data_IF_410915981825
#
_entry.id   IF_410915981825
#
_cell.length_a   1.000
_cell.length_b   1.000
_cell.length_c   1.000
_cell.angle_alpha   90.00
_cell.angle_beta   90.00
_cell.angle_gamma   90.00
#
_symmetry.space_group_name_H-M   'P 1'
#
loop_
_entity.id
_entity.type
_entity.pdbx_description
1 polymer ?
#
# COMPACT_ATOMS: atom_id res chain seq x y z
N UNK A 1 -19.73 18.30 -9.10
CA UNK A 1 -20.30 17.09 -8.45
C UNK A 1 -20.09 17.71 -6.80
N UNK A 2 -21.34 18.03 -5.96
CA UNK A 2 -21.34 18.17 -4.82
C UNK A 2 -20.81 16.59 -3.84
N UNK A 3 -19.33 17.00 -3.17
CA UNK A 3 -19.04 16.11 -2.50
C UNK A 3 -19.68 16.15 -0.88
N UNK A 4 -20.08 15.91 -0.20
CA UNK A 4 -20.75 15.59 1.29
C UNK A 4 -19.01 15.81 1.87
N UNK A 5 -19.43 16.52 3.38
CA UNK A 5 -18.23 16.89 4.29
C UNK A 5 -17.60 15.57 4.63
N UNK A 6 -18.41 14.34 5.15
CA UNK A 6 -17.78 13.96 5.76
C UNK A 6 -17.38 12.74 4.42
N UNK A 7 -17.02 12.52 3.54
CA UNK A 7 -16.31 11.90 2.37
C UNK A 7 -14.85 12.99 1.99
N UNK A 8 -15.52 13.79 2.39
CA UNK A 8 -14.15 15.33 1.64
C UNK A 8 -12.74 15.20 2.56
N UNK A 9 -13.49 14.48 4.33
CA UNK A 9 -12.64 14.63 5.65
C UNK A 9 -12.07 13.08 5.27
N UNK A 10 -12.74 12.00 4.72
CA UNK A 10 -11.99 11.01 4.42
C UNK A 10 -11.02 10.71 3.30
N UNK A 11 -11.31 11.62 2.23
CA UNK A 11 -10.51 11.47 0.97
C UNK A 11 -9.62 12.97 1.09
N UNK A 12 -9.51 13.17 2.18
CA UNK A 12 -8.37 14.66 2.59
C UNK A 12 -6.87 13.71 3.38
N UNK A 13 -7.51 12.77 3.93
CA UNK A 13 -6.18 11.74 4.29
C UNK A 13 -5.52 11.06 3.54
N UNK A 14 -5.90 10.34 1.96
CA UNK A 14 -5.99 9.71 1.43
C UNK A 14 -5.23 9.82 -0.18
N UNK A 15 -5.77 11.31 -0.75
CA UNK A 15 -5.77 11.57 -2.20
C UNK A 15 -5.30 13.11 -1.79
N UNK A 16 -4.42 13.31 -3.03
CA UNK A 16 -3.76 14.59 -3.43
C UNK A 16 -4.63 15.93 -3.05
N UNK A 17 -4.76 16.59 -2.55
CA UNK A 17 -5.23 17.89 -2.29
C UNK A 17 -5.74 18.93 -3.80
N UNK A 18 -4.75 18.58 -4.13
CA UNK A 18 -4.66 18.90 -6.05
C UNK A 18 -6.38 18.40 -6.78
N UNK A 19 -6.63 16.86 -6.11
CA UNK A 19 -7.46 16.32 -6.88
C UNK A 19 -8.96 16.48 -5.85
N UNK A 20 -8.70 16.46 -4.87
CA UNK A 20 -9.71 16.99 -4.04
C UNK A 20 -10.48 18.39 -4.44
N UNK A 21 -9.41 19.35 -4.78
CA UNK A 21 -9.95 20.43 -5.13
C UNK A 21 -11.12 20.36 -6.64
N UNK A 22 -10.25 19.85 -7.36
CA UNK A 22 -11.05 19.52 -8.49
C UNK A 22 -12.28 18.90 -8.39
N UNK A 23 -12.50 17.63 -7.32
CA UNK A 23 -13.41 16.83 -6.87
C UNK A 23 -14.77 17.60 -6.38
N UNK A 24 -14.31 18.77 -5.87
CA UNK A 24 -15.08 19.86 -5.53
C UNK A 24 -15.93 20.64 -5.83
N UNK A 25 -15.25 20.89 -7.32
CA UNK A 25 -15.87 21.90 -8.46
C UNK A 25 -17.38 21.03 -8.66
N UNK A 26 -18.45 21.93 -8.70
CA UNK A 26 -19.74 21.84 -9.40
C UNK A 26 -19.83 21.48 -10.59
N UNK A 27 -18.71 21.95 -11.08
CA UNK A 27 -19.01 21.80 -12.91
C UNK A 27 -17.79 20.63 -13.33
N UNK A 28 -17.13 19.77 -12.20
CA UNK A 28 -16.17 19.52 -12.21
C UNK A 28 -16.07 18.16 -13.36
N UNK A 29 -15.76 17.88 -14.68
CA UNK A 29 -15.95 16.71 -15.40
C UNK A 29 -16.16 15.02 -14.77
N UNK A 30 -16.67 14.43 -15.30
CA UNK A 30 -16.46 13.12 -14.96
C UNK A 30 -15.10 12.33 -14.97
N UNK A 31 -14.60 12.73 -15.83
CA UNK A 31 -13.09 12.30 -15.71
C UNK A 31 -11.96 12.37 -14.32
N UNK A 32 -12.71 13.68 -13.99
CA UNK A 32 -11.88 13.89 -12.34
C UNK A 32 -12.20 12.59 -11.53
N UNK A 33 -13.66 12.20 -11.55
CA UNK A 33 -13.76 11.04 -10.68
C UNK A 33 -12.79 9.75 -11.05
N UNK A 34 -13.05 9.54 -12.30
CA UNK A 34 -12.39 8.64 -12.52
C UNK A 34 -10.40 8.63 -12.49
N UNK A 35 -10.29 9.73 -12.69
CA UNK A 35 -9.03 10.22 -12.15
C UNK A 35 -8.41 9.87 -10.68
N UNK A 36 -9.49 10.27 -9.58
CA UNK A 36 -9.79 10.01 -8.42
C UNK A 36 -9.30 8.70 -7.64
N UNK A 37 -10.49 7.67 -8.41
CA UNK A 37 -10.81 6.01 -8.31
C UNK A 37 -9.37 5.53 -8.82
N UNK A 38 -8.21 5.90 -9.52
CA UNK A 38 -7.41 5.50 -10.36
C UNK A 38 -6.53 5.71 -9.05
N UNK A 39 -6.48 6.98 -8.26
CA UNK A 39 -5.33 7.43 -7.51
C UNK A 39 -5.29 6.52 -6.40
N UNK A 40 -7.31 5.95 -5.88
CA UNK A 40 -6.88 5.17 -4.39
C UNK A 40 -6.38 4.08 -5.08
N UNK A 41 -7.33 3.44 -6.30
CA UNK A 41 -6.75 2.32 -6.58
C UNK A 41 -5.39 1.74 -6.55
N UNK A 42 -4.40 2.39 -7.03
CA UNK A 42 -3.13 2.94 -7.33
C UNK A 42 -2.43 2.44 -5.53
N UNK A 43 -3.28 3.63 -5.26
CA UNK A 43 -2.66 3.51 -3.61
C UNK A 43 -2.98 1.99 -2.92
N UNK A 44 -4.09 1.85 -2.82
CA UNK A 44 -4.63 0.66 -2.32
C UNK A 44 -3.85 -0.67 -3.08
N UNK A 45 -3.44 -0.91 -4.26
CA UNK A 45 -2.53 -1.71 -4.80
C UNK A 45 -0.99 -1.64 -4.44
N UNK A 46 -0.29 -0.16 -4.04
CA UNK A 46 0.93 -0.39 -3.24
C UNK A 46 0.95 -0.81 -2.29
N UNK A 47 -0.35 -0.13 -1.23
CA UNK A 47 -0.36 -0.54 0.24
C UNK A 47 -0.34 -2.22 0.05
N UNK A 48 -1.68 -2.75 -0.32
CA UNK A 48 -1.27 -3.98 -0.51
C UNK A 48 -0.23 -5.17 -1.02
N UNK A 49 0.81 -4.60 -1.76
CA UNK A 49 1.98 -5.20 -1.95
C UNK A 49 2.87 -5.40 -1.14
N UNK A 50 2.82 -4.56 0.46
CA UNK A 50 3.56 -4.59 1.55
C UNK A 50 2.49 -5.27 2.52
N UNK A 51 1.68 -6.21 2.56
CA UNK A 51 0.77 -7.01 3.12
C UNK A 51 0.51 -8.14 3.00
N UNK A 52 0.72 -9.33 4.04
CA UNK A 52 0.28 -10.85 3.71
C UNK A 52 -1.31 -10.76 2.55
N UNK A 53 -1.20 -11.43 1.91
CA UNK A 53 -2.49 -11.28 1.23
C UNK A 53 -3.89 -12.30 2.11
N UNK A 54 -3.35 -13.14 2.78
CA UNK A 54 -4.62 -13.19 3.90
C UNK A 54 -5.29 -11.61 4.77
N UNK A 55 -4.61 -11.14 4.89
CA UNK A 55 -4.92 -9.50 5.59
C UNK A 55 -6.09 -8.54 4.74
N UNK A 56 -5.36 -8.81 3.11
CA UNK A 56 -6.23 -8.15 2.08
C UNK A 56 -7.32 -8.70 1.19
N UNK A 57 -7.23 -9.94 1.48
CA UNK A 57 -8.56 -10.93 0.58
C UNK A 57 -9.27 -11.27 1.96
N UNK A 58 -9.40 -11.33 3.40
CA UNK A 58 -10.58 -11.31 4.36
C UNK A 58 -11.04 -10.44 4.54
N UNK A 59 -12.58 -9.91 4.00
CA UNK A 59 -13.38 -9.06 4.48
C UNK A 59 -13.81 -9.35 6.00
N UNK A 60 -13.55 -10.21 6.85
CA UNK A 60 -13.96 -10.67 7.62
C UNK A 60 -13.33 -10.17 9.21
N UNK A 61 -11.77 -9.61 8.46
CA UNK A 61 -10.42 -9.04 9.50
C UNK A 61 -11.08 -7.48 10.17
N UNK A 62 -12.11 -7.19 9.27
CA UNK A 62 -13.09 -5.66 9.71
C UNK A 62 -13.93 -5.85 10.90
N UNK A 63 -14.15 -7.30 11.71
CA UNK A 63 -15.02 -7.69 12.80
C UNK A 63 -14.08 -7.88 13.80
N UNK A 64 -13.96 -6.87 14.84
CA UNK A 64 -13.21 -6.95 16.30
C UNK A 64 -12.77 -8.30 16.59
N UNK A 65 -13.66 -9.29 16.95
CA UNK A 65 -13.92 -10.59 17.26
C UNK A 65 -13.59 -11.86 16.19
N UNK A 66 -12.39 -11.57 15.18
CA UNK A 66 -12.22 -12.36 14.29
C UNK A 66 -11.53 -13.76 15.34
N UNK A 67 -11.98 -14.94 15.35
CA UNK A 67 -11.07 -16.08 15.72
C UNK A 67 -10.05 -16.63 14.81
N UNK A 68 -8.66 -16.52 14.60
CA UNK A 68 -7.88 -16.24 13.61
C UNK A 68 -7.59 -18.19 13.93
N UNK A 69 -8.16 -19.29 14.04
CA UNK A 69 -8.14 -20.43 14.08
C UNK A 69 -8.23 -20.88 12.36
N UNK A 70 -7.45 -20.33 11.82
CA UNK A 70 -7.89 -21.27 10.28
C UNK A 70 -6.70 -22.16 10.15
N UNK A 71 -6.85 -23.60 9.23
CA UNK A 71 -6.05 -24.47 8.74
C UNK A 71 -5.14 -24.16 8.07
N UNK A 72 -4.08 -24.41 7.89
CA UNK A 72 -3.17 -23.77 7.21
C UNK A 72 -1.80 -24.63 7.25
N UNK A 73 -0.59 -24.50 6.50
CA UNK A 73 0.35 -25.04 6.22
C UNK A 73 1.44 -24.05 6.33
N UNK A 74 2.38 -23.76 7.36
CA UNK A 74 3.17 -22.95 7.53
C UNK A 74 4.56 -23.40 6.97
N UNK A 75 5.16 -22.29 6.04
CA UNK A 75 6.69 -22.73 5.36
C UNK A 75 7.35 -21.52 5.63
N UNK A 76 8.50 -22.03 6.62
CA UNK A 76 9.41 -21.17 7.17
C UNK A 76 10.88 -21.45 6.09
N UNK A 77 11.32 -19.63 5.02
CA UNK A 77 12.48 -19.97 4.55
C UNK A 77 13.81 -19.30 5.39
N UNK A 78 14.37 -19.97 5.27
CA UNK A 78 15.79 -19.45 6.20
C UNK A 78 16.26 -18.60 5.09
N UNK A 79 16.79 -17.12 5.34
CA UNK A 79 16.86 -16.02 4.79
C UNK A 79 18.29 -15.53 5.17
N UNK A 80 18.71 -16.33 6.56
CA UNK A 80 20.14 -15.81 7.03
C UNK A 80 21.32 -15.63 5.92
N UNK A 81 21.44 -16.30 4.87
CA UNK A 81 22.73 -16.57 4.20
C UNK A 81 22.87 -15.11 3.17
N UNK A 82 21.38 -14.51 2.90
CA UNK A 82 21.00 -13.10 2.16
C UNK A 82 21.34 -12.25 2.84
N UNK A 83 21.08 -12.06 4.13
CA UNK A 83 21.16 -11.04 5.39
C UNK A 83 22.91 -11.10 5.18
N UNK A 84 23.79 -11.99 5.70
CA UNK A 84 24.86 -12.01 6.10
C UNK A 84 25.95 -11.38 5.05
N UNK A 85 25.49 -11.28 3.53
CA UNK A 85 26.08 -11.08 2.42
C UNK A 85 25.95 -10.00 2.21
N UNK A 86 24.77 -9.55 2.65
CA UNK A 86 24.38 -7.72 2.85
C UNK A 86 24.91 -7.06 3.69
N UNK A 87 25.56 -7.87 4.63
CA UNK A 87 25.88 -6.79 5.78
C UNK A 87 27.64 -6.54 5.21
N UNK A 88 28.25 -7.88 4.47
CA UNK A 88 29.52 -7.90 4.17
C UNK A 88 29.62 -7.06 3.00
N UNK A 89 28.98 -6.93 2.35
CA UNK A 89 28.74 -5.97 0.84
C UNK A 89 28.49 -4.52 1.32
N UNK A 90 28.18 -4.42 2.31
CA UNK A 90 27.66 -2.61 2.88
C UNK A 90 29.10 -2.55 3.44
N UNK A 91 29.63 -3.43 4.12
CA UNK A 91 30.73 -2.94 4.77
C UNK A 91 32.17 -2.73 3.95
N UNK A 92 32.43 -3.57 2.97
CA UNK A 92 33.44 -3.44 1.98
C UNK A 92 33.54 -2.14 0.95
N UNK A 93 31.90 -1.57 0.55
CA UNK A 93 31.74 -0.86 -0.80
C UNK A 93 30.80 0.21 0.35
N UNK A 94 31.28 1.60 0.32
CA UNK A 94 31.09 2.30 1.12
C UNK A 94 29.88 2.92 -0.28
N UNK A 95 28.95 3.37 0.59
CA UNK A 95 27.55 3.89 0.07
C UNK A 95 26.77 3.34 -0.96
N UNK A 96 27.49 2.49 -2.30
CA UNK A 96 27.34 1.94 -3.20
C UNK A 96 26.50 0.21 -3.24
N UNK A 97 26.87 0.15 -2.22
CA UNK A 97 26.63 -1.71 -1.49
C UNK A 97 25.06 -2.35 -2.39
N UNK A 98 24.54 -0.82 -1.19
CA UNK A 98 22.72 -1.21 -1.19
C UNK A 98 22.03 -1.44 -2.26
N UNK A 99 22.72 -0.57 -3.34
CA UNK A 99 21.70 -0.22 -4.94
C UNK A 99 22.29 -1.81 -5.61
N UNK A 100 23.16 -2.31 -5.48
CA UNK A 100 23.83 -3.82 -5.87
C UNK A 100 22.80 -4.74 -5.60
N UNK A 101 22.39 -4.86 -4.34
CA UNK A 101 21.61 -5.69 -3.62
C UNK A 101 19.72 -5.67 -4.34
N UNK A 102 19.73 -4.25 -4.43
CA UNK A 102 17.94 -4.30 -4.76
C UNK A 102 17.72 -4.74 -6.03
N UNK A 103 18.94 -4.96 -6.88
CA UNK A 103 17.98 -4.76 -8.27
C UNK A 103 19.17 -6.08 -9.00
N UNK A 104 19.00 -7.00 -8.30
CA UNK A 104 19.32 -8.33 -8.73
C UNK A 104 18.47 -9.31 -8.89
#
# INVERSE_FOLDING_TARGET
>A
MLIDLPLRQALARITPTTLLDRLADPDAPLSILTETLQHLNSLRKSVASFLPLYLTDDETILDMHYPALSLGTFMFADVSGFTALSEHLQNQNNEEGAENLTIS
#
